data_IF_793759186311
#
_entry.id   IF_793759186311
#
_cell.length_a   1.000
_cell.length_b   1.000
_cell.length_c   1.000
_cell.angle_alpha   90.00
_cell.angle_beta   90.00
_cell.angle_gamma   90.00
#
_symmetry.space_group_name_H-M   'P 1'
#
loop_
_entity.id
_entity.type
_entity.pdbx_description
1 polymer ?
#
# COMPACT_ATOMS: atom_id res chain seq x y z
N UNK A 1 40.59 -6.01 -12.67
CA UNK A 1 39.25 -4.95 -12.74
C UNK A 1 38.18 -5.85 -12.88
N UNK A 2 37.60 -5.82 -11.82
CA UNK A 2 35.59 -6.91 -12.29
C UNK A 2 34.86 -5.83 -12.48
N UNK A 3 34.12 -5.84 -13.39
CA UNK A 3 33.13 -4.92 -14.07
C UNK A 3 32.23 -4.10 -13.03
N UNK A 4 32.21 -3.05 -12.85
CA UNK A 4 31.23 -2.69 -11.95
C UNK A 4 30.13 -2.82 -12.43
N UNK A 5 29.09 -3.75 -12.09
CA UNK A 5 27.83 -4.16 -11.91
C UNK A 5 26.60 -2.65 -12.39
N UNK A 6 25.46 -2.65 -12.51
CA UNK A 6 24.73 -1.80 -13.14
C UNK A 6 24.47 -0.98 -11.71
N UNK A 7 25.58 0.45 -11.91
CA UNK A 7 24.62 1.38 -10.30
C UNK A 7 23.10 1.55 -11.12
N UNK A 8 22.29 0.68 -9.94
CA UNK A 8 20.62 1.19 -9.80
C UNK A 8 20.79 2.60 -8.92
N UNK A 9 19.60 3.40 -9.66
CA UNK A 9 19.78 5.19 -9.18
C UNK A 9 19.16 5.14 -7.61
N UNK A 10 18.99 3.68 -7.21
CA UNK A 10 18.46 3.34 -5.89
C UNK A 10 19.98 3.01 -5.25
N UNK A 11 20.31 2.57 -5.60
CA UNK A 11 21.20 1.89 -5.00
C UNK A 11 22.93 2.60 -5.03
N UNK A 12 22.31 3.87 -4.74
CA UNK A 12 24.07 4.53 -4.38
C UNK A 12 24.22 4.21 -3.02
N UNK A 13 25.30 4.15 -3.12
CA UNK A 13 26.36 3.43 -1.22
C UNK A 13 26.74 4.52 -0.33
N UNK A 14 25.30 5.78 -1.30
CA UNK A 14 25.29 6.78 0.26
C UNK A 14 23.84 5.46 0.78
N UNK A 15 23.89 5.88 2.27
CA UNK A 15 22.75 5.09 2.84
C UNK A 15 21.64 6.49 2.51
N UNK A 16 20.66 5.57 2.66
CA UNK A 16 18.88 6.32 2.27
C UNK A 16 19.35 7.09 3.42
N UNK A 17 19.08 8.46 3.93
CA UNK A 17 18.63 8.89 5.20
C UNK A 17 17.80 8.24 5.33
N UNK A 18 17.71 7.49 6.16
CA UNK A 18 16.54 6.85 7.25
C UNK A 18 16.64 7.96 7.48
N UNK A 19 14.89 8.57 7.28
CA UNK A 19 13.81 9.66 8.41
C UNK A 19 14.79 9.20 9.88
N UNK A 20 14.65 10.15 10.83
CA UNK A 20 15.15 9.42 12.04
C UNK A 20 14.16 8.48 12.73
N UNK A 21 14.46 7.82 12.49
CA UNK A 21 13.98 6.47 13.09
C UNK A 21 14.70 6.41 14.42
N UNK A 22 14.25 6.48 15.51
CA UNK A 22 14.45 6.19 16.52
C UNK A 22 14.76 4.61 16.75
N UNK A 23 16.00 4.40 16.82
CA UNK A 23 16.11 3.02 16.55
C UNK A 23 15.73 2.17 17.98
N UNK A 24 15.43 3.14 19.53
CA UNK A 24 14.54 2.68 20.35
C UNK A 24 13.43 2.26 20.38
N UNK A 25 12.70 3.19 19.54
CA UNK A 25 11.39 3.11 19.04
C UNK A 25 11.28 1.71 18.23
N UNK A 26 12.31 1.25 17.09
CA UNK A 26 12.42 0.21 16.40
C UNK A 26 12.26 -1.20 17.43
N UNK A 27 13.43 -1.20 18.25
CA UNK A 27 13.32 -1.94 19.01
C UNK A 27 12.46 -2.32 20.03
N UNK A 28 11.68 -1.63 20.58
CA UNK A 28 10.73 -1.48 21.76
C UNK A 28 9.26 -2.30 20.17
N UNK A 29 9.49 -1.68 18.84
CA UNK A 29 8.39 -2.64 18.29
C UNK A 29 8.60 -3.91 18.18
N UNK A 30 9.96 -4.36 17.82
CA UNK A 30 10.54 -5.81 17.47
C UNK A 30 10.49 -6.75 18.38
N UNK A 31 10.34 -5.38 19.86
CA UNK A 31 9.87 -6.83 20.97
C UNK A 31 8.86 -7.37 21.11
N UNK A 32 7.67 -6.17 21.05
CA UNK A 32 6.31 -6.29 20.89
C UNK A 32 5.71 -7.13 20.28
N UNK A 33 6.37 -7.22 18.62
CA UNK A 33 5.97 -8.04 18.02
C UNK A 33 6.14 -9.56 18.24
N UNK A 34 7.52 -9.67 18.92
CA UNK A 34 7.72 -11.02 19.32
C UNK A 34 6.68 -11.88 20.51
N UNK A 35 5.81 -10.65 21.57
CA UNK A 35 5.09 -11.10 22.06
C UNK A 35 3.58 -12.02 21.77
N UNK A 36 3.57 -11.30 20.35
CA UNK A 36 2.27 -12.17 19.37
C UNK A 36 2.33 -12.51 18.52
N UNK A 37 3.46 -12.35 17.38
CA UNK A 37 3.58 -13.30 16.46
C UNK A 37 5.37 -14.38 16.56
N UNK A 38 4.97 -15.12 15.94
CA UNK A 38 6.63 -15.79 16.18
C UNK A 38 7.70 -15.75 14.93
N UNK A 39 7.76 -14.14 15.11
CA UNK A 39 9.26 -13.91 13.85
C UNK A 39 9.94 -14.78 13.30
N UNK A 40 10.38 -15.41 11.92
CA UNK A 40 11.40 -16.06 12.01
C UNK A 40 11.88 -14.75 11.17
N UNK A 41 11.97 -13.28 10.88
CA UNK A 41 12.92 -12.30 10.79
C UNK A 41 11.93 -10.91 10.94
N UNK A 42 12.11 -9.57 10.62
CA UNK A 42 11.84 -8.77 10.86
C UNK A 42 12.50 -7.51 9.95
N UNK A 43 11.66 -7.16 8.54
CA UNK A 43 12.92 -6.32 8.13
C UNK A 43 11.78 -4.72 7.84
N UNK A 44 12.75 -3.56 8.62
CA UNK A 44 12.30 -2.26 8.37
C UNK A 44 12.81 -1.89 6.61
N UNK A 45 11.54 -1.35 6.14
CA UNK A 45 12.09 -0.45 4.85
C UNK A 45 11.00 0.19 4.91
N UNK A 46 11.40 1.14 3.96
CA UNK A 46 10.45 2.28 3.81
C UNK A 46 10.26 2.15 2.17
N UNK A 47 9.63 3.05 0.95
CA UNK A 47 9.70 3.01 -0.37
C UNK A 47 8.86 4.38 -0.49
N UNK A 48 9.48 5.07 -0.87
CA UNK A 48 8.99 6.42 -1.46
C UNK A 48 8.72 5.92 -2.91
N UNK A 49 7.84 6.55 -3.48
CA UNK A 49 7.19 5.56 -4.69
C UNK A 49 7.91 5.79 -5.38
N UNK A 50 8.39 7.32 -5.61
CA UNK A 50 9.04 7.52 -6.94
C UNK A 50 10.82 7.64 -6.42
N UNK A 51 11.29 7.32 -5.79
CA UNK A 51 12.73 7.44 -4.91
C UNK A 51 13.14 8.72 -4.59
N UNK A 52 12.55 9.55 -4.57
CA UNK A 52 12.57 10.65 -3.28
C UNK A 52 12.02 10.40 -2.35
N UNK A 53 13.23 10.75 -1.28
CA UNK A 53 12.95 10.85 0.31
C UNK A 53 11.97 11.78 0.43
N UNK A 54 10.30 11.43 0.87
CA UNK A 54 9.25 12.59 1.03
C UNK A 54 9.96 12.60 2.50
N UNK A 55 10.48 13.88 2.63
CA UNK A 55 11.05 14.42 3.84
C UNK A 55 9.61 14.56 4.75
N UNK A 56 8.59 14.47 4.20
CA UNK A 56 7.53 14.64 5.06
C UNK A 56 6.44 13.63 5.79
N UNK A 57 6.73 12.53 4.67
CA UNK A 57 5.77 11.09 5.20
C UNK A 57 7.06 10.03 6.59
N UNK A 58 7.23 10.80 7.38
CA UNK A 58 8.05 9.82 8.49
C UNK A 58 7.10 8.80 8.68
N UNK A 59 7.23 7.20 8.55
CA UNK A 59 6.54 6.29 8.61
C UNK A 59 7.62 4.82 9.09
N UNK A 60 6.55 3.67 9.11
CA UNK A 60 7.51 2.52 9.80
C UNK A 60 6.56 1.89 8.67
N UNK A 61 7.52 0.90 7.87
CA UNK A 61 7.59 -0.10 6.65
C UNK A 61 8.09 -1.55 7.28
N UNK A 62 7.39 -2.58 8.36
CA UNK A 62 7.81 -3.69 8.40
C UNK A 62 7.07 -4.76 7.96
N UNK A 63 7.81 -5.74 7.29
CA UNK A 63 7.59 -6.91 7.05
C UNK A 63 8.18 -8.09 8.21
N UNK A 64 7.04 -8.48 8.65
CA UNK A 64 7.34 -9.57 9.64
C UNK A 64 7.06 -11.04 9.03
N UNK A 65 7.96 -11.72 8.91
CA UNK A 65 8.13 -12.84 8.17
C UNK A 65 8.18 -14.02 9.71
N UNK A 66 6.96 -14.81 9.26
CA UNK A 66 6.28 -15.83 10.53
C UNK A 66 7.03 -16.69 10.26
N UNK A 67 7.65 -17.99 11.61
CA UNK A 67 8.11 -19.41 11.30
C UNK A 67 6.77 -20.18 10.97
N UNK A 68 5.75 -19.99 11.36
CA UNK A 68 4.34 -20.35 10.86
C UNK A 68 3.32 -19.71 10.40
N UNK A 69 2.06 -20.29 9.91
CA UNK A 69 1.07 -19.37 9.72
C UNK A 69 0.95 -18.39 10.59
N UNK A 70 0.79 -16.87 10.40
CA UNK A 70 0.72 -16.02 11.55
C UNK A 70 -0.93 -16.09 12.14
N UNK A 71 -1.17 -16.31 13.38
CA UNK A 71 -2.64 -16.72 14.43
C UNK A 71 -2.80 -15.05 14.27
N UNK A 72 -1.79 -14.02 14.02
CA UNK A 72 -2.74 -12.81 14.21
C UNK A 72 -2.32 -12.11 12.43
N UNK A 73 -3.18 -11.52 11.85
CA UNK A 73 -3.33 -10.81 10.76
C UNK A 73 -2.18 -9.28 11.26
N UNK A 74 -2.04 -8.38 10.12
CA UNK A 74 -1.16 -6.68 10.30
C UNK A 74 -2.52 -6.33 10.98
N UNK A 75 -3.44 -6.53 10.77
CA UNK A 75 -4.42 -5.22 11.45
C UNK A 75 -4.37 -5.13 13.38
N UNK A 76 -4.41 -6.63 13.43
CA UNK A 76 -4.61 -7.05 15.02
C UNK A 76 -3.09 -6.19 15.38
N UNK A 77 -2.22 -7.19 15.09
CA UNK A 77 -0.62 -6.83 15.00
C UNK A 77 -0.40 -4.78 15.37
N UNK A 78 -1.12 -4.43 14.46
CA UNK A 78 -0.75 -3.00 14.57
C UNK A 78 -1.34 -2.37 15.68
N UNK A 79 -3.14 -3.06 16.07
CA UNK A 79 -3.30 -2.19 16.89
C UNK A 79 -3.00 -2.44 18.15
N UNK A 80 -2.37 -3.99 18.66
CA UNK A 80 -1.56 -4.09 20.06
C UNK A 80 -0.72 -3.46 19.51
N UNK A 81 0.26 -3.18 18.79
CA UNK A 81 1.76 -1.68 18.91
C UNK A 81 1.11 -0.48 19.19
N UNK A 82 -0.11 -0.31 18.82
CA UNK A 82 -0.73 1.22 19.17
C UNK A 82 -1.57 1.65 20.55
N UNK A 83 -1.96 0.30 20.81
CA UNK A 83 -1.86 -0.10 22.57
C UNK A 83 -1.00 -0.16 23.10
N UNK A 84 0.12 -0.37 23.16
CA UNK A 84 1.52 -0.49 23.76
C UNK A 84 1.98 0.66 23.66
N UNK A 85 2.50 1.04 22.53
CA UNK A 85 2.92 2.62 22.27
C UNK A 85 2.05 3.69 22.06
N UNK A 86 1.33 4.16 22.74
CA UNK A 86 0.55 5.81 22.62
C UNK A 86 1.54 6.46 21.70
N UNK A 87 1.19 7.05 20.60
CA UNK A 87 2.10 8.03 19.46
C UNK A 87 2.54 7.38 18.52
N UNK A 88 2.58 5.68 18.52
CA UNK A 88 2.66 5.50 17.23
C UNK A 88 1.63 5.54 16.30
N UNK A 89 1.34 5.80 15.15
CA UNK A 89 0.64 5.39 14.37
C UNK A 89 -0.57 7.13 14.61
N UNK A 90 -0.26 7.15 15.22
CA UNK A 90 -1.34 9.39 15.51
C UNK A 90 -0.11 10.12 15.11
N UNK A 91 -0.44 10.39 14.19
CA UNK A 91 0.22 11.81 13.14
C UNK A 91 1.21 10.95 12.47
N UNK A 92 2.73 11.42 12.64
CA UNK A 92 3.93 10.72 12.33
C UNK A 92 4.44 10.21 13.32
N UNK A 93 5.23 9.01 13.35
CA UNK A 93 5.20 8.31 12.10
C UNK A 93 3.87 6.95 11.92
N UNK A 94 4.11 7.15 10.21
CA UNK A 94 2.76 5.68 10.08
C UNK A 94 3.35 4.92 10.21
N UNK A 95 2.44 3.87 10.08
CA UNK A 95 2.91 2.47 10.82
C UNK A 95 1.96 1.34 9.77
N UNK A 96 2.75 0.81 8.98
CA UNK A 96 2.16 -0.51 8.06
C UNK A 96 2.85 -1.71 8.21
N UNK A 97 2.49 -2.54 8.77
CA UNK A 97 2.74 -4.08 8.99
C UNK A 97 2.34 -5.17 7.42
N UNK A 98 3.33 -5.79 7.38
CA UNK A 98 3.10 -7.01 6.36
C UNK A 98 3.69 -8.35 7.39
N UNK A 99 2.31 -8.92 7.66
CA UNK A 99 2.36 -10.21 8.15
C UNK A 99 2.29 -11.35 7.40
N UNK A 100 3.31 -12.24 7.31
CA UNK A 100 3.29 -13.62 6.63
C UNK A 100 4.36 -14.21 7.03
N UNK A 101 3.84 -15.65 6.39
CA UNK A 101 4.65 -16.82 6.98
C UNK A 101 6.14 -16.88 5.69
N UNK A 102 7.27 -17.13 6.51
CA UNK A 102 8.14 -17.02 5.90
C UNK A 102 8.08 -17.49 4.52
N UNK A 103 7.98 -18.65 4.55
CA UNK A 103 8.11 -19.46 3.48
C UNK A 103 7.03 -18.84 2.20
N UNK A 104 6.01 -18.31 2.34
CA UNK A 104 5.51 -17.78 1.69
C UNK A 104 6.22 -16.21 1.23
N UNK A 105 6.75 -15.55 1.93
CA UNK A 105 7.83 -14.51 1.61
C UNK A 105 8.48 -15.04 0.58
N UNK A 106 9.23 -16.46 1.06
CA UNK A 106 10.55 -16.18 -0.18
C UNK A 106 10.09 -17.45 -1.53
N UNK A 107 8.52 -17.79 -1.78
CA UNK A 107 7.96 -18.54 -2.55
C UNK A 107 7.82 -17.61 -3.19
N UNK A 108 6.97 -16.75 -2.91
CA UNK A 108 6.11 -15.52 -3.75
C UNK A 108 7.20 -15.30 -5.14
N UNK A 109 6.73 -14.80 -6.17
CA UNK A 109 7.42 -14.04 -7.00
C UNK A 109 6.58 -12.38 -7.15
N UNK A 110 6.40 -11.87 -5.84
CA UNK A 110 6.67 -10.68 -6.21
C UNK A 110 7.16 -9.58 -6.21
N UNK A 111 7.28 -8.31 -7.15
CA UNK A 111 8.71 -7.38 -7.01
C UNK A 111 8.58 -6.99 -5.70
N UNK A 112 7.04 -6.64 -4.69
CA UNK A 112 7.65 -6.20 -2.89
C UNK A 112 8.19 -6.85 -2.43
N UNK A 113 8.25 -8.51 -2.22
CA UNK A 113 8.74 -9.40 -1.17
C UNK A 113 10.52 -9.27 -1.95
N UNK A 114 10.76 -8.73 -2.60
CA UNK A 114 12.01 -9.23 -3.45
C UNK A 114 12.88 -7.99 -3.13
N UNK A 115 11.96 -6.95 -3.25
CA UNK A 115 12.74 -5.62 -2.79
C UNK A 115 12.89 -5.52 -1.29
N UNK A 116 11.98 -5.73 -0.56
CA UNK A 116 11.46 -6.00 1.07
C UNK A 116 13.00 -6.72 1.75
N UNK A 117 13.21 -7.95 0.64
CA UNK A 117 14.39 -8.42 1.26
C UNK A 117 15.98 -8.39 1.03
N UNK A 118 15.94 -7.21 -0.17
CA UNK A 118 16.81 -6.65 -0.81
C UNK A 118 17.31 -5.74 -0.18
N UNK A 119 16.56 -4.53 0.05
CA UNK A 119 17.21 -3.27 0.52
C UNK A 119 16.53 -3.08 1.81
N UNK A 120 15.64 -3.79 2.49
CA UNK A 120 15.21 -3.48 3.78
C UNK A 120 16.50 -4.03 4.93
N UNK A 121 16.43 -3.58 6.03
CA UNK A 121 17.42 -3.14 7.51
C UNK A 121 16.69 -4.74 8.20
N UNK A 122 17.59 -5.32 8.77
CA UNK A 122 16.94 -6.58 9.30
C UNK A 122 17.28 -6.34 10.57
N UNK A 123 15.89 -5.92 11.00
CA UNK A 123 15.58 -5.30 12.52
C UNK A 123 15.85 -6.26 13.37
N UNK A 124 15.14 -7.98 13.27
CA UNK A 124 15.09 -8.90 14.03
C UNK A 124 15.35 -10.08 13.07
N UNK A 125 16.28 -11.06 13.94
CA UNK A 125 16.08 -12.90 13.38
C UNK A 125 15.77 -13.49 14.43
N UNK A 126 15.60 -14.50 14.23
CA UNK A 126 15.41 -15.43 15.14
C UNK A 126 16.62 -16.17 15.25
N UNK A 127 17.08 -16.96 16.24
CA UNK A 127 18.23 -17.83 16.11
C UNK A 127 17.97 -19.11 15.46
N UNK A 128 16.45 -19.59 15.17
CA UNK A 128 15.85 -20.55 13.92
C UNK A 128 15.74 -20.41 12.85
N UNK A 129 16.07 -19.19 12.25
CA UNK A 129 16.25 -19.10 11.10
C UNK A 129 17.24 -18.00 10.42
N UNK A 130 17.54 -18.41 9.14
CA UNK A 130 18.89 -18.20 8.45
C UNK A 130 18.74 -17.23 7.81
N UNK A 131 18.34 -16.00 8.20
CA UNK A 131 17.97 -14.61 6.95
C UNK A 131 18.87 -14.52 5.89
N UNK A 132 18.71 -14.61 4.26
CA UNK A 132 19.33 -14.54 3.52
C UNK A 132 18.96 -13.21 2.23
N UNK A 133 19.66 -13.01 1.59
CA UNK A 133 18.82 -11.86 0.93
C UNK A 133 18.71 -12.81 -0.74
N UNK A 134 18.05 -12.41 -1.49
CA UNK A 134 17.58 -12.97 -2.89
C UNK A 134 18.99 -12.92 -3.58
N UNK A 135 19.57 -13.74 -4.02
CA UNK A 135 20.62 -13.75 -5.30
C UNK A 135 20.56 -13.91 -6.41
N UNK A 136 19.37 -14.38 -6.84
CA UNK A 136 19.04 -14.00 -8.24
C UNK A 136 17.74 -12.54 -7.81
N UNK A 137 18.57 -11.81 -9.61
CA UNK A 137 17.49 -10.83 -10.00
C UNK A 137 16.29 -11.51 -10.38
N UNK A 138 14.71 -10.84 -9.47
CA UNK A 138 13.59 -11.06 -9.86
C UNK A 138 13.39 -10.31 -11.49
N UNK A 139 12.60 -11.18 -11.77
CA UNK A 139 12.37 -10.91 -13.70
C UNK A 139 11.11 -9.34 -13.97
N UNK A 140 12.17 -8.39 -13.33
CA UNK A 140 11.28 -7.30 -13.53
C UNK A 140 10.49 -6.68 -15.04
N UNK A 141 11.04 -7.32 -15.97
CA UNK A 141 10.00 -7.04 -17.14
C UNK A 141 8.97 -8.17 -17.42
N UNK A 142 8.69 -8.99 -16.88
CA UNK A 142 7.91 -9.76 -16.88
C UNK A 142 6.36 -8.97 -15.86
N UNK A 143 7.40 -8.76 -14.72
CA UNK A 143 6.15 -7.94 -13.72
C UNK A 143 5.51 -6.28 -14.18
N UNK A 144 6.52 -6.12 -14.85
CA UNK A 144 6.07 -4.75 -15.94
C UNK A 144 4.83 -5.19 -16.73
N UNK A 145 5.10 -6.33 -17.49
CA UNK A 145 4.00 -6.27 -18.55
C UNK A 145 3.07 -7.14 -17.76
N UNK A 146 2.79 -7.98 -16.74
CA UNK A 146 1.86 -7.96 -15.66
C UNK A 146 1.34 -6.96 -14.79
N UNK A 147 2.10 -5.90 -14.22
CA UNK A 147 1.27 -4.85 -13.98
C UNK A 147 0.63 -4.33 -14.67
N UNK A 148 1.27 -3.51 -16.21
CA UNK A 148 0.00 -2.77 -16.93
C UNK A 148 -0.71 -3.29 -17.44
N UNK A 149 -0.81 -4.85 -17.61
CA UNK A 149 -1.81 -5.36 -17.94
C UNK A 149 -3.02 -5.84 -16.95
N UNK A 150 -2.97 -5.59 -15.86
CA UNK A 150 -3.59 -5.30 -14.66
C UNK A 150 -3.74 -4.28 -14.62
N UNK A 151 -3.18 -2.85 -14.71
CA UNK A 151 -3.55 -1.74 -14.39
C UNK A 151 -4.03 -1.32 -15.55
N UNK A 152 -4.38 -1.72 -16.80
CA UNK A 152 -5.08 -1.69 -17.91
C UNK A 152 -6.71 -1.79 -18.00
N UNK A 153 -6.74 -2.96 -17.67
CA UNK A 153 -7.47 -3.95 -17.35
C UNK A 153 -9.07 -3.03 -16.50
N UNK A 154 -8.04 -3.13 -14.98
CA UNK A 154 -8.62 -2.43 -13.46
C UNK A 154 -9.30 -0.85 -13.35
N UNK A 155 -8.42 -0.04 -14.31
CA UNK A 155 -8.20 0.78 -13.94
C UNK A 155 -9.64 1.47 -15.35
N UNK A 156 -9.85 0.87 -16.07
CA UNK A 156 -11.07 0.92 -17.00
C UNK A 156 -11.58 0.48 -16.56
N UNK A 157 -12.54 -0.09 -15.86
CA UNK A 157 -13.39 -0.86 -15.32
C UNK A 157 -13.91 0.19 -13.88
N UNK A 158 -12.79 0.83 -13.54
CA UNK A 158 -13.01 1.64 -12.22
C UNK A 158 -13.46 3.07 -12.72
N UNK A 159 -13.12 3.54 -14.36
CA UNK A 159 -12.78 4.95 -14.67
C UNK A 159 -14.90 4.64 -15.00
N UNK A 160 -15.08 3.66 -16.17
CA UNK A 160 -16.57 3.12 -15.85
C UNK A 160 -17.60 3.32 -14.85
N UNK A 161 -17.28 2.64 -13.95
CA UNK A 161 -18.04 3.16 -12.11
C UNK A 161 -18.48 4.27 -12.12
N UNK A 162 -16.89 5.25 -12.33
CA UNK A 162 -17.08 6.26 -12.09
C UNK A 162 -17.96 7.23 -12.78
N UNK A 163 -17.93 6.95 -14.35
CA UNK A 163 -18.60 7.84 -15.38
C UNK A 163 -20.11 7.45 -15.34
N UNK A 164 -20.80 6.11 -15.04
CA UNK A 164 -21.89 5.59 -14.81
C UNK A 164 -22.29 6.16 -12.80
N UNK A 165 -21.45 6.70 -11.92
CA UNK A 165 -21.74 7.37 -10.93
C UNK A 165 -21.92 8.67 -11.50
N UNK A 166 -21.20 9.52 -12.02
CA UNK A 166 -21.50 10.71 -12.85
C UNK A 166 -23.04 10.84 -13.60
N UNK A 167 -23.66 9.66 -14.62
CA UNK A 167 -25.08 9.78 -15.01
C UNK A 167 -26.08 9.23 -14.18
N UNK A 168 -25.50 8.63 -13.31
CA UNK A 168 -26.35 8.68 -11.92
C UNK A 168 -27.00 9.67 -11.27
N UNK A 169 -25.83 10.74 -11.36
CA UNK A 169 -25.80 11.60 -10.49
C UNK A 169 -26.92 12.59 -10.95
N UNK A 170 -26.60 12.69 -12.54
CA UNK A 170 -27.41 13.57 -13.14
C UNK A 170 -28.80 13.47 -13.46
N UNK A 171 -29.90 12.08 -13.34
CA UNK A 171 -30.62 11.28 -13.19
C UNK A 171 -31.48 11.50 -11.90
N UNK A 172 -30.23 12.15 -10.96
CA UNK A 172 -31.36 12.31 -9.59
C UNK A 172 -31.08 10.59 -8.55
N UNK A 173 -30.44 9.83 -9.36
CA UNK A 173 -30.49 8.07 -8.69
C UNK A 173 -28.96 8.47 -7.52
N UNK A 174 -29.45 9.01 -6.72
CA UNK A 174 -28.24 9.44 -5.89
C UNK A 174 -27.83 8.00 -5.05
N UNK A 175 -28.33 7.40 -4.74
CA UNK A 175 -27.90 5.85 -3.85
C UNK A 175 -27.41 5.37 -5.43
N UNK A 176 -27.34 4.71 -6.34
CA UNK A 176 -26.46 4.35 -7.39
C UNK A 176 -25.48 5.14 -7.55
N UNK A 177 -25.79 6.42 -7.93
CA UNK A 177 -24.43 7.41 -7.81
C UNK A 177 -23.35 7.42 -6.95
N UNK A 178 -24.03 7.49 -5.24
CA UNK A 178 -23.17 6.69 -4.42
C UNK A 178 -22.36 5.34 -4.31
N UNK A 179 -23.36 4.28 -4.69
CA UNK A 179 -22.26 3.32 -4.62
C UNK A 179 -21.33 2.87 -6.07
N UNK A 180 -21.94 3.86 -6.88
CA UNK A 180 -20.92 3.41 -7.88
C UNK A 180 -19.17 4.02 -7.98
N UNK A 181 -19.60 5.45 -7.10
CA UNK A 181 -18.64 6.17 -7.19
C UNK A 181 -17.56 5.20 -5.72
N UNK A 182 -18.01 4.51 -4.63
CA UNK A 182 -17.14 3.24 -3.85
C UNK A 182 -16.91 2.16 -4.85
N UNK A 183 -17.52 1.48 -5.57
CA UNK A 183 -17.17 0.49 -6.77
C UNK A 183 -15.42 1.64 -7.41
N UNK A 184 -15.81 2.53 -7.60
CA UNK A 184 -14.64 2.85 -8.68
C UNK A 184 -13.50 3.29 -7.57
N UNK A 185 -13.64 3.81 -6.45
CA UNK A 185 -12.62 3.42 -5.26
C UNK A 185 -12.14 2.11 -4.89
N UNK A 186 -12.47 1.39 -4.69
CA UNK A 186 -12.16 -0.24 -4.37
C UNK A 186 -11.06 -0.53 -5.94
N UNK A 187 -11.87 -0.49 -7.35
CA UNK A 187 -10.75 -1.00 -8.06
C UNK A 187 -9.74 0.01 -8.27
N UNK A 188 -10.02 1.42 -8.34
CA UNK A 188 -8.95 2.36 -7.93
C UNK A 188 -7.42 1.73 -6.98
N UNK A 189 -7.87 1.60 -5.91
CA UNK A 189 -7.11 1.24 -4.78
C UNK A 189 -6.43 -0.19 -5.14
N UNK A 190 -7.28 -1.52 -5.43
CA UNK A 190 -7.38 -2.44 -5.81
C UNK A 190 -5.56 -2.72 -6.81
N UNK A 191 -6.13 -1.93 -7.93
CA UNK A 191 -4.84 -1.22 -8.83
C UNK A 191 -3.48 -1.23 -8.47
N UNK A 192 -4.01 0.07 -7.48
CA UNK A 192 -2.53 0.57 -6.61
C UNK A 192 -1.92 -0.52 -5.54
N UNK A 193 -2.68 -1.13 -5.03
CA UNK A 193 -2.09 -2.40 -4.33
C UNK A 193 -1.26 -3.50 -5.23
N UNK A 194 -2.14 -4.08 -5.97
CA UNK A 194 -1.69 -5.00 -6.81
C UNK A 194 -0.65 -4.35 -7.89
N UNK A 195 -0.16 -3.51 -8.39
CA UNK A 195 0.73 -2.79 -9.47
C UNK A 195 2.58 -2.56 -8.18
N UNK A 196 1.93 -2.31 -6.97
CA UNK A 196 2.95 -2.10 -6.09
C UNK A 196 3.48 -3.59 -5.52
N UNK A 197 2.86 -4.13 -5.18
CA UNK A 197 2.82 -5.03 -4.45
C UNK A 197 3.50 -6.72 -5.02
N UNK A 198 2.86 -6.88 -6.41
CA UNK A 198 2.61 -8.12 -7.49
C UNK A 198 1.68 -9.11 -6.90
N UNK A 199 1.00 -8.80 -5.81
CA UNK A 199 -0.22 -9.58 -5.48
C UNK A 199 -1.31 -8.81 -5.06
N UNK A 200 -2.63 -9.85 -4.67
CA UNK A 200 -3.81 -9.21 -4.38
C UNK A 200 -3.81 -9.13 -2.55
N UNK A 201 -4.88 -8.22 -2.35
CA UNK A 201 -5.36 -7.95 -0.60
C UNK A 201 -6.44 -8.49 -1.19
N UNK A 202 -7.09 -9.47 -0.12
CA UNK A 202 -8.05 -9.84 -0.29
C UNK A 202 -9.23 -8.67 0.64
N UNK A 203 -9.22 -8.00 0.06
CA UNK A 203 -10.60 -6.91 0.98
C UNK A 203 -11.11 -6.36 0.24
N UNK A 204 -12.18 -5.87 0.17
CA UNK A 204 -13.22 -4.56 -0.21
C UNK A 204 -13.55 -3.41 0.93
N UNK A 205 -12.49 -3.70 2.23
CA UNK A 205 -13.00 -2.64 2.94
C UNK A 205 -12.08 -1.18 2.55
N UNK A 206 -12.90 -0.15 1.78
CA UNK A 206 -12.04 1.36 1.35
C UNK A 206 -11.20 1.68 2.79
N UNK A 207 -11.45 1.71 4.05
CA UNK A 207 -10.64 1.94 5.06
C UNK A 207 -9.31 1.33 5.34
N UNK A 208 -9.21 -0.18 4.77
CA UNK A 208 -8.03 -1.23 4.82
C UNK A 208 -7.36 -0.65 3.62
N UNK A 209 -8.20 -1.11 2.34
CA UNK A 209 -6.83 -0.16 1.35
C UNK A 209 -6.79 0.86 1.26
N UNK A 210 -7.03 1.92 1.55
CA UNK A 210 -6.70 3.03 1.90
C UNK A 210 -5.62 3.31 2.80
N UNK A 211 -5.34 2.68 3.70
CA UNK A 211 -3.74 2.28 4.84
C UNK A 211 -3.54 1.40 4.45
N UNK A 212 -3.53 0.77 3.12
CA UNK A 212 -2.57 -0.03 3.02
C UNK A 212 -1.50 0.96 1.52
N UNK A 213 -2.11 1.92 1.02
CA UNK A 213 -1.75 2.61 -0.11
C UNK A 213 -1.21 3.88 -0.21
N UNK A 214 -2.03 4.33 1.36
CA UNK A 214 -1.57 5.59 1.30
C UNK A 214 -0.33 6.19 1.22
N UNK A 215 1.01 5.53 2.14
CA UNK A 215 1.76 5.77 2.03
C UNK A 215 2.68 5.64 0.56
N UNK A 216 2.26 5.31 -0.29
CA UNK A 216 2.66 5.13 -1.43
C UNK A 216 2.95 6.84 -2.45
N UNK A 217 2.08 7.92 -1.70
CA UNK A 217 2.88 9.19 -1.77
C UNK A 217 1.68 10.26 -0.99
N UNK A 218 2.62 11.39 -0.80
CA UNK A 218 2.06 12.26 0.13
C UNK A 218 0.37 12.95 -0.70
N UNK A 219 0.51 13.13 -1.65
CA UNK A 219 -0.54 13.81 -2.26
C UNK A 219 -1.72 12.12 -2.01
N UNK A 220 -1.58 11.23 -2.15
CA UNK A 220 -2.51 10.02 -2.26
C UNK A 220 -2.91 9.79 -0.27
N UNK A 221 -1.77 10.10 0.78
CA UNK A 221 -2.03 10.27 1.96
C UNK A 221 -3.29 11.31 2.18
N UNK A 222 -3.16 12.65 1.57
CA UNK A 222 -3.63 13.59 2.08
C UNK A 222 -4.78 13.46 1.65
N UNK A 223 -5.03 12.62 0.40
CA UNK A 223 -6.41 12.65 -0.31
C UNK A 223 -7.52 12.67 0.91
N UNK A 224 -7.91 11.83 2.08
CA UNK A 224 -8.89 11.69 2.67
C UNK A 224 -8.26 11.74 4.39
N UNK A 225 -7.21 12.53 4.13
CA UNK A 225 -6.68 13.30 5.63
C UNK A 225 -8.17 14.06 6.30
N UNK A 226 -7.53 14.77 7.58
CA UNK A 226 -8.85 15.92 8.63
C UNK A 226 -8.08 17.09 8.37
N UNK A 227 -7.92 17.50 6.94
CA UNK A 227 -7.09 18.86 7.61
C UNK A 227 -8.87 19.89 6.87
N UNK A 228 -9.64 19.13 6.47
CA UNK A 228 -10.94 20.05 6.32
C UNK A 228 -12.00 19.10 7.07
N UNK A 229 -12.85 19.33 7.76
CA UNK A 229 -13.94 18.74 8.44
C UNK A 229 -14.66 17.59 7.24
N UNK A 230 -14.99 17.85 6.37
CA UNK A 230 -15.05 16.89 5.31
C UNK A 230 -14.54 15.43 4.82
N UNK A 231 -13.46 15.32 5.54
CA UNK A 231 -12.71 14.12 4.82
C UNK A 231 -12.32 12.77 5.35
N UNK A 232 -12.52 12.93 6.75
CA UNK A 232 -12.65 11.60 7.77
C UNK A 232 -14.18 11.27 7.45
N UNK A 233 -15.32 12.08 7.32
CA UNK A 233 -16.32 11.12 7.30
C UNK A 233 -17.03 10.77 5.55
N UNK A 234 -15.64 11.55 4.66
CA UNK A 234 -15.75 10.97 3.17
C UNK A 234 -15.42 9.50 3.06
N UNK A 235 -14.91 8.76 3.89
CA UNK A 235 -14.19 7.42 3.39
C UNK A 235 -15.19 6.81 4.12
N UNK A 236 -15.64 7.19 5.50
CA UNK A 236 -16.41 6.28 6.38
C UNK A 236 -17.71 6.46 5.28
N UNK A 237 -18.34 7.22 4.90
CA UNK A 237 -19.60 7.16 4.22
C UNK A 237 -19.64 6.48 3.03
N UNK A 238 -18.10 6.85 2.04
CA UNK A 238 -17.98 5.90 0.83
C UNK A 238 -17.98 4.38 1.28
N UNK A 239 -17.39 3.64 2.23
CA UNK A 239 -17.70 2.63 3.17
C UNK A 239 -18.97 2.22 3.20
N UNK A 240 -19.68 3.19 3.60
CA UNK A 240 -21.52 2.64 4.01
C UNK A 240 -21.66 2.60 2.54
N UNK A 241 -21.83 3.40 1.43
CA UNK A 241 -22.24 3.64 0.43
C UNK A 241 -21.50 2.00 -0.40
N UNK A 242 -20.79 1.84 -0.39
CA UNK A 242 -20.13 0.45 -1.15
C UNK A 242 -21.32 -1.16 -0.37
N UNK A 243 -21.00 -1.33 0.98
CA UNK A 243 -21.68 -1.98 1.96
C UNK A 243 -23.50 -2.05 2.33
N UNK A 244 -24.45 -0.73 2.64
CA UNK A 244 -25.70 -0.35 2.72
C UNK A 244 -26.39 0.01 1.27
N UNK A 245 -25.70 0.99 0.49
CA UNK A 245 -26.35 1.70 -0.77
C UNK A 245 -27.31 0.71 -1.14
N UNK A 246 -26.97 -0.79 -1.38
CA UNK A 246 -27.55 -2.14 -2.40
C UNK A 246 -28.89 -2.61 -1.35
N UNK A 247 -28.48 -2.45 -0.05
CA UNK A 247 -29.34 -3.37 0.73
C UNK A 247 -30.67 -2.59 1.77
N UNK A 248 -29.32 -2.00 2.38
CA UNK A 248 -30.43 -1.25 3.29
C UNK A 248 -31.20 -0.04 2.87
N UNK A 249 -32.53 -0.39 3.35
CA UNK A 249 -33.55 0.67 3.12
C UNK A 249 -33.44 2.43 3.35
N UNK A 250 -33.06 2.36 4.67
CA UNK A 250 -32.94 3.67 5.12
C UNK A 250 -31.10 3.86 4.99
N UNK A 251 -30.15 3.86 4.37
CA UNK A 251 -29.37 4.10 3.78
C UNK A 251 -29.96 5.60 2.79
N UNK A 252 -28.95 6.79 3.88
CA UNK A 252 -29.13 8.11 3.38
C UNK A 252 -28.25 8.72 2.90
N UNK A 253 -27.82 9.33 1.69
CA UNK A 253 -26.39 10.05 1.29
C UNK A 253 -27.55 11.24 0.64
N UNK A 254 -26.83 12.27 1.00
CA UNK A 254 -26.95 13.76 0.34
C UNK A 254 -26.77 14.05 -1.27
N UNK A 255 -27.13 14.52 -2.02
CA UNK A 255 -27.04 14.90 -4.01
C UNK A 255 -25.27 15.41 -3.47
N UNK A 256 -25.27 16.76 -2.62
CA UNK A 256 -24.05 17.16 -2.36
C UNK A 256 -22.93 16.36 -1.66
N UNK A 257 -23.11 15.59 -1.27
CA UNK A 257 -22.07 14.84 -0.34
C UNK A 257 -21.35 13.74 -2.00
N UNK A 258 -22.45 13.02 -2.17
CA UNK A 258 -22.60 12.60 -3.32
C UNK A 258 -21.76 12.96 -4.58
N UNK A 259 -21.44 14.27 -4.86
CA UNK A 259 -20.94 15.04 -5.71
C UNK A 259 -19.62 15.08 -5.73
N UNK A 260 -19.54 15.66 -3.95
CA UNK A 260 -18.30 15.78 -3.78
C UNK A 260 -17.10 14.13 -3.42
N UNK A 261 -17.73 13.04 -3.09
CA UNK A 261 -16.94 11.87 -3.08
C UNK A 261 -16.60 11.47 -4.48
N UNK A 262 -17.55 11.84 -5.69
CA UNK A 262 -17.69 11.74 -7.30
C UNK A 262 -15.81 12.29 -7.55
N UNK A 263 -16.26 14.15 -6.89
CA UNK A 263 -14.72 14.45 -7.50
C UNK A 263 -13.80 14.05 -7.02
N UNK A 264 -13.49 13.27 -5.59
CA UNK A 264 -12.74 13.10 -4.53
C UNK A 264 -12.14 11.40 -5.32
N UNK A 265 -12.79 10.61 -6.12
CA UNK A 265 -12.88 9.64 -6.47
C UNK A 265 -11.88 9.90 -8.13
N UNK A 266 -12.46 11.00 -8.54
CA UNK A 266 -11.49 11.48 -9.77
C UNK A 266 -10.33 11.77 -9.68
N UNK A 267 -9.99 12.85 -8.13
CA UNK A 267 -8.62 12.74 -7.86
C UNK A 267 -8.04 11.71 -7.55
N UNK A 268 -8.71 10.44 -7.30
CA UNK A 268 -8.02 8.67 -6.74
C UNK A 268 -7.52 8.48 -8.42
N UNK A 269 -8.43 8.72 -9.01
CA UNK A 269 -8.35 8.21 -10.61
C UNK A 269 -6.71 8.75 -11.02
N UNK A 270 -6.64 9.81 -10.90
CA UNK A 270 -5.58 10.90 -11.53
C UNK A 270 -4.24 10.62 -11.44
N UNK A 271 -4.24 9.92 -9.69
CA UNK A 271 -3.27 9.59 -8.35
C UNK A 271 -3.15 7.86 -9.07
N UNK A 272 -4.02 7.75 -9.03
CA UNK A 272 -3.67 5.87 -9.85
C UNK A 272 -3.16 6.01 -10.80
N UNK A 273 -3.54 7.05 -12.13
CA UNK A 273 -2.41 6.91 -12.94
C UNK A 273 -0.92 6.40 -12.68
N UNK A 274 -0.91 8.01 -12.50
CA UNK A 274 0.52 8.59 -12.36
C UNK A 274 1.65 7.56 -11.42
N UNK A 275 0.70 7.03 -10.35
CA UNK A 275 1.65 6.12 -9.44
C UNK A 275 1.91 4.39 -10.48
N UNK A 276 0.68 4.54 -10.76
CA UNK A 276 1.10 3.43 -11.56
C UNK A 276 2.06 2.93 -12.77
N UNK A 277 2.05 4.42 -13.04
CA UNK A 277 2.85 4.45 -14.57
C UNK A 277 4.13 4.71 -14.18
N UNK A 278 4.29 5.13 -13.16
CA UNK A 278 5.99 5.39 -12.12
C UNK A 278 6.19 3.99 -12.22
N UNK A 279 5.49 3.36 -11.23
CA UNK A 279 6.00 2.27 -10.89
C UNK A 279 6.51 1.13 -11.99
N UNK A 280 5.35 0.89 -12.54
CA UNK A 280 5.54 0.37 -14.21
C UNK A 280 7.23 0.95 -15.07
N UNK A 281 7.15 1.96 -15.19
CA UNK A 281 8.15 2.15 -16.05
C UNK A 281 10.12 1.92 -14.44
N UNK A 282 9.27 2.17 -13.56
CA UNK A 282 10.50 1.75 -12.61
C UNK A 282 10.68 0.06 -12.77
N UNK A 283 9.74 -0.98 -12.83
CA UNK A 283 9.84 -2.10 -13.35
C UNK A 283 10.62 -2.14 -14.51
N UNK A 284 10.59 -1.71 -15.54
CA UNK A 284 11.13 -1.38 -17.03
C UNK A 284 12.52 -1.15 -17.35
N UNK A 285 13.01 -0.30 -16.06
CA UNK A 285 14.24 0.36 -16.01
C UNK A 285 14.89 -0.80 -15.55
N UNK A 286 14.62 -1.11 -14.27
CA UNK A 286 15.50 -2.35 -13.99
C UNK A 286 15.55 -3.58 -14.68
N UNK A 287 14.64 -3.84 -15.26
CA UNK A 287 14.41 -5.21 -16.33
C UNK A 287 15.10 -4.99 -17.44
N UNK A 288 15.21 -3.55 -18.18
CA UNK A 288 15.98 -3.05 -19.27
C UNK A 288 17.80 -3.55 -19.07
N UNK A 289 18.06 -2.86 -17.86
CA UNK A 289 19.38 -3.11 -17.57
C UNK A 289 19.75 -4.27 -17.52
N UNK A 290 19.11 -5.39 -17.19
CA UNK A 290 19.54 -7.23 -16.66
C UNK A 290 19.43 -7.54 -18.53
N UNK A 291 18.81 -7.10 -19.16
CA UNK A 291 18.87 -7.65 -20.45
C UNK A 291 20.14 -7.46 -21.32
N UNK A 292 21.19 -6.62 -21.04
CA UNK A 292 22.50 -6.48 -21.61
C UNK A 292 23.59 -7.35 -20.97
#
# INVERSE_FOLDING_TARGET
PQPSGPEFPYFSEKPIPIPPYDPRSIGRMTELLQEILDPAYILLFGSPADGTPHSDIIGYDLLIATHTPPAYDWLAARRYLKMKMPGIGHGAPYLNLYVYHAGYVVSQTSPFFWLARTEGILAYASDRYKFRRPRKMFPFAQAACEARAYYATFAALGAEFLEQAGTALSENKIRQAAFFTAQAAVYFYRVLFRVYHGFEEDTHDLQIMHERTRTLSAELMLLFEPGNYDSVDTLSRLRQAYTKARYDPDFFISRDDTERHIHRIGRLRKLCGKLCSQRIAFYEGIGGQTAR
#
